data_IF_751190506289
#
_entry.id   IF_751190506289
#
_cell.length_a   1.000
_cell.length_b   1.000
_cell.length_c   1.000
_cell.angle_alpha   90.00
_cell.angle_beta   90.00
_cell.angle_gamma   90.00
#
_symmetry.space_group_name_H-M   'P 1'
#
loop_
_entity.id
_entity.type
_entity.pdbx_description
1 polymer ?
#
# COMPACT_ATOMS: atom_id res chain seq x y z
N UNK A 1 20.59 -2.11 -0.14
CA UNK A 1 19.89 -2.01 0.94
C UNK A 1 20.07 -0.66 1.27
N UNK A 2 21.16 -0.03 1.72
CA UNK A 2 21.35 1.39 2.07
C UNK A 2 20.98 2.41 1.74
N UNK A 3 21.61 2.36 -0.31
CA UNK A 3 21.55 3.19 -1.47
C UNK A 3 19.66 2.82 -1.85
N UNK A 4 18.99 2.16 -1.25
CA UNK A 4 17.57 1.71 -1.61
C UNK A 4 16.87 2.89 -0.66
N UNK A 5 17.40 3.14 0.13
CA UNK A 5 16.54 3.52 1.71
C UNK A 5 16.62 5.16 1.23
N UNK A 6 17.77 5.92 1.01
CA UNK A 6 18.54 6.48 0.94
C UNK A 6 18.02 7.92 -0.51
N UNK A 7 17.47 7.07 -1.60
CA UNK A 7 17.43 7.57 -2.69
C UNK A 7 15.59 8.53 -2.22
N UNK A 8 14.50 7.68 -1.46
CA UNK A 8 13.63 7.49 -1.53
C UNK A 8 13.39 8.84 -0.01
N UNK A 9 14.53 9.31 0.29
CA UNK A 9 14.23 10.20 1.21
C UNK A 9 14.49 11.72 0.49
N UNK A 10 15.07 11.66 -0.41
CA UNK A 10 15.57 12.34 -1.60
C UNK A 10 14.27 12.86 -2.80
N UNK A 11 13.61 11.65 -2.57
CA UNK A 11 12.65 11.81 -3.94
C UNK A 11 12.94 11.21 -5.26
N UNK A 12 13.65 9.93 -4.97
CA UNK A 12 13.95 9.28 -5.54
C UNK A 12 13.46 8.80 -7.20
N UNK A 13 13.73 8.25 -8.12
CA UNK A 13 13.23 8.05 -9.33
C UNK A 13 11.48 7.38 -9.28
N UNK A 14 10.85 8.09 -9.93
CA UNK A 14 9.26 7.59 -9.99
C UNK A 14 9.15 6.63 -10.51
N UNK A 15 9.23 5.56 -9.59
CA UNK A 15 9.37 3.80 -9.37
C UNK A 15 7.69 3.57 -9.65
N UNK A 16 7.23 2.59 -10.80
CA UNK A 16 5.72 2.74 -11.08
C UNK A 16 5.01 2.31 -9.89
N UNK A 17 5.52 1.32 -8.80
CA UNK A 17 5.35 1.05 -7.46
C UNK A 17 4.95 2.19 -6.43
N UNK A 18 5.90 3.92 -6.59
CA UNK A 18 5.24 4.70 -5.57
C UNK A 18 4.36 5.32 -6.29
N UNK A 19 3.94 5.67 -7.61
CA UNK A 19 2.56 5.86 -8.08
C UNK A 19 1.13 5.09 -7.71
N UNK A 20 1.81 3.45 -7.24
CA UNK A 20 1.34 2.53 -6.54
C UNK A 20 0.05 3.21 -5.61
N UNK A 21 1.17 3.27 -4.68
CA UNK A 21 0.30 4.00 -2.99
C UNK A 21 -0.11 5.58 -3.52
N UNK A 22 0.27 6.20 -4.14
CA UNK A 22 -0.23 7.61 -4.41
C UNK A 22 -2.12 7.66 -4.80
N UNK A 23 -2.11 6.69 -6.20
CA UNK A 23 -3.35 5.94 -6.95
C UNK A 23 -4.52 5.40 -5.85
N UNK A 24 -3.97 4.70 -5.17
CA UNK A 24 -4.81 3.86 -4.25
C UNK A 24 -5.19 4.49 -3.15
N UNK A 25 -4.14 5.83 -2.36
CA UNK A 25 -4.87 6.29 -1.42
C UNK A 25 -5.38 8.05 -1.74
N UNK A 26 -6.36 8.02 -3.15
CA UNK A 26 -6.60 9.21 -4.18
C UNK A 26 -5.90 10.15 -3.48
N UNK A 27 -4.59 10.26 -3.82
CA UNK A 27 -3.72 11.27 -3.50
C UNK A 27 -3.72 12.31 -2.63
N UNK A 28 -4.18 11.44 -1.44
CA UNK A 28 -4.04 12.46 0.00
C UNK A 28 -2.21 13.06 0.12
N UNK A 29 -1.87 12.21 -0.27
CA UNK A 29 0.20 12.88 -0.39
C UNK A 29 0.38 12.90 -1.68
N UNK A 30 1.13 13.88 -2.24
CA UNK A 30 1.76 14.18 -3.01
C UNK A 30 3.01 14.28 -3.25
N UNK A 31 3.53 13.75 -2.20
CA UNK A 31 4.69 12.62 -2.42
C UNK A 31 5.27 11.58 -1.37
N UNK A 32 5.46 10.79 -2.11
CA UNK A 32 5.95 9.17 -1.11
C UNK A 32 6.61 9.73 0.40
N UNK A 33 7.28 10.70 0.32
CA UNK A 33 8.35 11.49 1.73
C UNK A 33 7.19 11.47 2.30
N UNK A 34 5.74 12.08 1.93
CA UNK A 34 4.89 12.77 2.82
C UNK A 34 3.83 11.54 3.32
N UNK A 35 4.13 10.72 2.81
CA UNK A 35 3.02 9.50 3.40
C UNK A 35 3.93 9.02 5.13
N UNK A 36 2.83 9.35 5.74
CA UNK A 36 2.74 8.65 6.95
C UNK A 36 3.50 7.82 7.09
N UNK A 37 4.67 7.24 8.05
CA UNK A 37 4.99 5.96 8.41
C UNK A 37 4.84 5.66 9.70
N UNK A 38 5.24 4.02 9.63
CA UNK A 38 4.22 3.61 11.18
C UNK A 38 3.21 3.62 11.51
N UNK A 39 2.33 4.00 10.55
CA UNK A 39 1.29 4.08 11.01
C UNK A 39 -0.15 3.15 9.62
N UNK A 40 -0.90 2.72 9.96
CA UNK A 40 -2.36 2.30 9.20
C UNK A 40 -2.75 3.77 8.56
N UNK A 41 -2.97 3.70 7.18
CA UNK A 41 -3.11 4.79 6.43
C UNK A 41 -4.61 4.48 5.41
N UNK A 42 -5.26 3.59 5.61
CA UNK A 42 -6.36 2.58 4.77
C UNK A 42 -6.93 1.65 5.01
N UNK A 43 -7.76 0.83 4.15
CA UNK A 43 -8.04 0.12 3.69
C UNK A 43 -8.17 -0.51 2.45
N UNK A 44 -8.22 -1.71 2.16
CA UNK A 44 -8.47 -2.32 0.81
C UNK A 44 -9.21 -3.85 1.08
N UNK A 45 -10.03 -4.06 -0.12
CA UNK A 45 -10.85 -5.53 -0.09
C UNK A 45 -9.37 -6.21 -0.62
N UNK A 46 -9.22 -6.93 -0.58
CA UNK A 46 -8.39 -8.84 -1.36
C UNK A 46 -9.20 -8.78 -2.45
N UNK A 47 -9.12 -8.59 -3.29
CA UNK A 47 -10.33 -9.91 -4.12
C UNK A 47 -9.91 -10.77 -4.35
N UNK A 48 -8.54 -10.84 -5.27
CA UNK A 48 -8.24 -11.96 -5.34
C UNK A 48 -6.32 -12.22 -5.11
N UNK A 49 -5.87 -13.30 -5.25
CA UNK A 49 -4.26 -13.75 -5.24
C UNK A 49 -3.86 -14.34 -6.60
N UNK A 50 -3.24 -14.27 -7.66
CA UNK A 50 -3.12 -14.29 -9.31
C UNK A 50 -1.72 -14.40 -8.73
N UNK A 51 -1.29 -16.25 -9.56
CA UNK A 51 -0.04 -16.38 -10.00
C UNK A 51 0.58 -15.50 -11.14
N UNK A 52 1.73 -14.77 -10.97
CA UNK A 52 2.16 -13.71 -11.71
C UNK A 52 2.58 -13.64 -13.46
N UNK A 53 2.20 -15.17 -13.66
CA UNK A 53 2.25 -15.78 -14.63
C UNK A 53 0.81 -16.30 -15.27
N UNK A 54 -0.21 -15.86 -14.52
CA UNK A 54 -1.58 -15.86 -15.09
C UNK A 54 -1.88 -14.97 -15.87
N UNK A 55 -1.38 -13.58 -15.92
CA UNK A 55 -1.78 -12.33 -17.14
C UNK A 55 -0.51 -12.49 -17.85
N UNK A 56 -0.42 -11.57 -18.79
CA UNK A 56 0.59 -10.71 -19.33
C UNK A 56 1.01 -9.55 -18.95
N UNK A 57 2.42 -8.94 -18.81
CA UNK A 57 2.92 -7.81 -18.15
C UNK A 57 1.85 -6.43 -18.57
N UNK A 58 1.43 -6.40 -19.61
CA UNK A 58 0.22 -5.21 -20.27
C UNK A 58 -0.72 -5.20 -19.60
N UNK A 59 -1.34 -6.32 -18.76
CA UNK A 59 -2.64 -6.52 -17.98
C UNK A 59 -2.17 -6.38 -16.56
N UNK A 60 -1.00 -6.48 -16.11
CA UNK A 60 -1.14 -6.53 -14.76
C UNK A 60 -0.48 -4.67 -14.25
N UNK A 61 -0.69 -3.75 -15.37
CA UNK A 61 -0.48 -2.55 -15.36
C UNK A 61 1.04 -2.15 -15.11
N UNK A 62 1.38 -1.41 -14.51
CA UNK A 62 2.48 -0.81 -14.16
C UNK A 62 3.09 -0.89 -12.46
N UNK A 63 2.21 -1.40 -11.52
CA UNK A 63 2.43 -1.28 -10.50
C UNK A 63 2.71 -2.60 -9.69
N UNK A 64 3.65 -2.95 -9.78
CA UNK A 64 4.66 -4.24 -9.59
C UNK A 64 5.81 -4.75 -9.74
N UNK A 65 6.30 -5.63 -9.61
CA UNK A 65 7.20 -6.74 -10.04
C UNK A 65 6.37 -8.06 -10.45
N UNK A 66 6.20 -8.01 -11.80
CA UNK A 66 5.00 -8.87 -12.45
C UNK A 66 6.31 -10.65 -12.52
N UNK A 67 7.35 -10.35 -12.86
CA UNK A 67 8.57 -11.44 -12.55
C UNK A 67 7.24 -12.87 -12.59
N UNK A 68 7.60 -14.07 -13.45
CA UNK A 68 7.12 -15.54 -13.22
C UNK A 68 7.67 -15.91 -11.77
N UNK A 69 6.93 -16.60 -10.83
CA UNK A 69 6.83 -17.32 -9.88
C UNK A 69 6.77 -15.98 -8.49
N UNK A 70 5.85 -15.55 -8.87
CA UNK A 70 5.57 -14.15 -7.80
C UNK A 70 4.00 -14.17 -7.55
N UNK A 71 3.38 -13.84 -6.52
CA UNK A 71 2.27 -13.63 -6.72
C UNK A 71 1.28 -12.12 -6.31
N UNK A 72 0.50 -11.84 -7.26
CA UNK A 72 -0.06 -10.34 -7.52
C UNK A 72 -1.41 -10.27 -6.75
N UNK A 73 -1.82 -9.57 -6.03
CA UNK A 73 -2.71 -9.19 -5.19
C UNK A 73 -3.69 -8.00 -5.88
N UNK A 74 -4.62 -8.46 -6.16
CA UNK A 74 -5.85 -7.93 -6.73
C UNK A 74 -6.47 -6.57 -5.88
N UNK A 75 -6.92 -6.06 -5.51
CA UNK A 75 -7.36 -5.20 -4.80
C UNK A 75 -8.36 -4.18 -5.16
N UNK A 76 -9.06 -3.95 -4.83
CA UNK A 76 -10.50 -3.49 -4.63
C UNK A 76 -10.71 -2.28 -3.70
N UNK A 77 -12.12 -1.57 -3.82
CA UNK A 77 -12.59 -0.83 -2.70
C UNK A 77 -11.84 0.04 -1.85
N UNK A 78 -10.27 0.46 -2.46
CA UNK A 78 -9.25 1.10 -1.52
C UNK A 78 -9.87 2.60 -1.05
N UNK A 79 -9.94 2.63 0.66
CA UNK A 79 -10.48 3.61 1.16
C UNK A 79 -9.13 4.54 2.18
N UNK A 80 -8.48 5.47 1.89
CA UNK A 80 -7.52 5.92 2.67
C UNK A 80 -8.47 6.18 4.45
N UNK A 81 -7.55 6.49 5.57
CA UNK A 81 -7.88 6.41 6.57
C UNK A 81 -8.26 8.29 6.56
N UNK A 82 -9.17 8.97 7.96
CA UNK A 82 -9.14 10.20 7.51
C UNK A 82 -8.11 10.78 8.27
N UNK A 83 -7.58 10.03 9.29
CA UNK A 83 -6.08 10.29 9.73
C UNK A 83 -5.51 9.17 10.24
N UNK A 84 -3.69 9.25 9.59
CA UNK A 84 -2.56 8.17 10.22
C UNK A 84 -2.97 7.27 11.27
N UNK A 85 -3.11 6.19 11.24
CA UNK A 85 -3.12 5.64 13.11
C UNK A 85 -2.10 5.20 13.43
N UNK A 86 -1.11 5.17 14.33
CA UNK A 86 0.10 4.75 14.83
C UNK A 86 -0.10 3.36 15.42
N UNK A 87 1.00 2.86 14.11
CA UNK A 87 0.62 1.49 14.66
C UNK A 87 2.08 0.58 13.88
N UNK A 88 2.88 -0.12 14.72
CA UNK A 88 3.73 -0.67 14.17
C UNK A 88 3.13 -2.13 12.71
N UNK A 89 3.96 -1.97 12.00
CA UNK A 89 3.56 -3.07 10.88
C UNK A 89 4.12 -3.98 11.78
N UNK A 90 3.63 -5.23 11.47
CA UNK A 90 4.68 -6.84 11.33
C UNK A 90 4.86 -7.57 9.88
N UNK A 91 5.46 -8.62 9.62
CA UNK A 91 5.78 -9.88 8.83
C UNK A 91 4.46 -10.41 8.59
N UNK A 92 3.67 -10.89 7.61
CA UNK A 92 2.53 -12.13 7.56
C UNK A 92 1.50 -11.09 7.85
N UNK A 93 0.48 -11.17 7.64
CA UNK A 93 -0.87 -10.93 8.09
C UNK A 93 -1.08 -11.09 9.78
N UNK A 94 -1.65 -9.90 9.55
CA UNK A 94 -1.78 -9.99 11.75
C UNK A 94 -2.81 -8.96 11.80
N UNK A 95 -3.58 -9.23 13.01
CA UNK A 95 -4.60 -8.43 13.45
C UNK A 95 -4.50 -7.49 13.88
N UNK A 96 -5.39 -6.17 13.93
CA UNK A 96 -5.35 -5.18 14.61
C UNK A 96 -6.76 -5.28 15.02
N UNK A 97 -6.43 -4.54 16.24
CA UNK A 97 -7.97 -4.82 17.22
C UNK A 97 -8.98 -3.61 16.70
N UNK A 98 -10.16 -3.95 16.81
CA UNK A 98 -11.12 -3.35 16.19
C UNK A 98 -11.15 -1.68 17.13
N UNK A 99 -10.68 -1.87 18.03
CA UNK A 99 -10.64 -0.31 18.99
C UNK A 99 -9.36 0.55 18.35
N UNK A 100 -8.45 0.00 17.77
CA UNK A 100 -7.37 0.54 17.08
C UNK A 100 -8.24 1.27 16.31
N UNK A 101 -8.91 0.54 15.06
CA UNK A 101 -9.20 0.91 13.87
C UNK A 101 -10.61 2.15 13.98
N UNK A 102 -11.40 1.38 14.99
CA UNK A 102 -12.75 2.30 15.38
C UNK A 102 -12.45 3.74 15.40
N UNK A 103 -11.57 4.29 16.26
CA UNK A 103 -11.54 5.45 16.41
C UNK A 103 -10.54 6.22 15.51
N UNK A 104 -10.16 5.34 14.18
CA UNK A 104 -9.74 5.94 12.71
C UNK A 104 -10.54 6.13 11.75
N UNK A 105 -11.62 4.92 11.66
CA UNK A 105 -12.65 5.26 10.73
C UNK A 105 -13.97 5.77 11.24
N UNK A 106 -13.69 6.41 12.52
CA UNK A 106 -15.23 7.72 12.91
C UNK A 106 -16.44 6.79 13.01
N UNK A 107 -16.11 5.09 13.29
CA UNK A 107 -17.41 4.59 13.56
C UNK A 107 -17.02 4.44 15.18
N UNK A 108 -18.11 4.58 15.86
CA UNK A 108 -18.16 5.15 17.39
C UNK A 108 -18.50 2.87 17.85
N UNK A 109 -17.55 2.59 18.47
CA UNK A 109 -16.97 1.38 19.65
C UNK A 109 -18.56 0.84 20.06
#
# INVERSE_FOLDING_TARGET
MQAYILDRDAGGPEFACEEAFRVALRRRFDKLVDIARDCLLGTALLVAAHRTESRTMAEWGHFGDFSPGRWAWELGDVRALPEPVPWRGAQGFFEVPDEAFATAVGLAA
#
